data_IF_280695175240
#
_entry.id   IF_280695175240
#
_cell.length_a   1.000
_cell.length_b   1.000
_cell.length_c   1.000
_cell.angle_alpha   90.00
_cell.angle_beta   90.00
_cell.angle_gamma   90.00
#
_symmetry.space_group_name_H-M   'P 1'
#
loop_
_entity.id
_entity.type
_entity.pdbx_description
1 polymer ?
#
# COMPACT_ATOMS: atom_id res chain seq x y z
N UNK A 1 -11.36 3.56 0.04
CA UNK A 1 -10.96 3.36 1.35
C UNK A 1 -11.96 2.58 1.85
N UNK A 2 -11.84 1.61 3.05
CA UNK A 2 -12.32 0.99 3.61
C UNK A 2 -12.59 1.09 5.17
N UNK A 3 -13.94 1.53 5.88
CA UNK A 3 -13.80 2.09 7.06
C UNK A 3 -14.92 1.04 8.01
N UNK A 4 -15.65 1.51 8.73
CA UNK A 4 -16.13 0.32 9.82
C UNK A 4 -17.35 1.54 10.68
N UNK A 5 -18.20 0.97 10.08
CA UNK A 5 -19.22 1.88 11.21
C UNK A 5 -19.50 1.52 12.54
N UNK A 6 -18.18 1.36 13.61
CA UNK A 6 -17.97 1.02 14.81
C UNK A 6 -19.39 0.44 15.77
N UNK A 7 -20.47 1.31 15.78
CA UNK A 7 -21.66 1.50 16.77
C UNK A 7 -22.63 -0.34 16.14
N UNK A 8 -22.17 -0.36 15.03
CA UNK A 8 -22.86 -0.97 14.16
C UNK A 8 -22.44 -2.47 13.58
N UNK A 9 -20.96 -2.45 13.94
CA UNK A 9 -20.09 -3.21 13.35
C UNK A 9 -20.65 -3.97 12.16
N UNK A 10 -20.38 -2.56 11.21
CA UNK A 10 -21.06 -2.59 10.03
C UNK A 10 -20.03 -2.29 9.12
N UNK A 11 -18.79 -2.82 8.74
CA UNK A 11 -17.78 -2.48 7.40
C UNK A 11 -18.67 -2.07 6.09
N UNK A 12 -17.95 -0.79 5.61
CA UNK A 12 -18.14 -0.30 4.10
C UNK A 12 -17.06 -0.41 3.53
N UNK A 13 -16.95 -0.28 2.03
CA UNK A 13 -16.09 0.73 1.06
C UNK A 13 -16.94 1.81 0.41
N UNK A 14 -15.62 2.82 0.41
CA UNK A 14 -16.02 3.58 -0.75
C UNK A 14 -15.29 4.67 -1.65
N UNK A 15 -15.27 3.86 -2.67
CA UNK A 15 -14.63 4.10 -3.77
C UNK A 15 -15.37 5.59 -5.19
N UNK A 16 -14.22 5.97 -5.81
CA UNK A 16 -14.52 6.90 -6.70
C UNK A 16 -14.12 6.75 -8.12
N UNK A 17 -15.20 5.76 -8.66
CA UNK A 17 -14.40 4.67 -10.21
C UNK A 17 -14.47 5.85 -11.60
N UNK A 18 -13.31 5.40 -12.10
CA UNK A 18 -13.14 6.67 -13.41
C UNK A 18 -13.06 5.43 -14.28
N UNK A 19 -13.32 4.63 -14.06
CA UNK A 19 -13.40 3.35 -15.50
C UNK A 19 -11.98 2.72 -15.94
N UNK A 20 -10.89 2.95 -15.08
CA UNK A 20 -9.38 2.18 -15.42
C UNK A 20 -9.64 1.06 -14.32
N UNK A 21 -8.36 0.14 -14.70
CA UNK A 21 -8.17 -1.25 -14.62
C UNK A 21 -7.96 -0.73 -12.75
N UNK A 22 -7.56 0.49 -12.72
CA UNK A 22 -7.24 0.49 -11.06
C UNK A 22 -8.52 0.47 -10.11
N UNK A 23 -9.96 1.14 -10.81
CA UNK A 23 -11.11 0.62 -10.23
C UNK A 23 -10.85 -0.62 -9.58
N UNK A 24 -10.69 -2.03 -10.35
CA UNK A 24 -10.58 -3.16 -10.25
C UNK A 24 -9.66 -3.61 -9.29
N UNK A 25 -8.79 -3.36 -9.38
CA UNK A 25 -7.70 -3.68 -8.15
C UNK A 25 -7.98 -2.82 -7.15
N UNK A 26 -8.16 -1.35 -7.08
CA UNK A 26 -8.86 -0.93 -5.85
C UNK A 26 -9.52 -1.61 -5.14
N UNK A 27 -10.79 -2.02 -5.70
CA UNK A 27 -11.91 -3.06 -5.11
C UNK A 27 -11.70 -3.67 -4.49
N UNK A 28 -10.86 -4.76 -5.19
CA UNK A 28 -10.25 -6.15 -4.56
C UNK A 28 -9.45 -5.52 -3.09
N UNK A 29 -8.75 -4.51 -3.10
CA UNK A 29 -7.91 -4.39 -2.08
C UNK A 29 -8.69 -3.68 -0.76
N UNK A 30 -9.77 -3.31 -1.41
CA UNK A 30 -10.96 -2.61 -0.39
C UNK A 30 -11.80 -3.87 0.13
N UNK A 31 -11.90 -4.61 -0.95
CA UNK A 31 -12.70 -6.02 -0.42
C UNK A 31 -11.78 -6.93 0.48
N UNK A 32 -10.79 -6.96 1.02
CA UNK A 32 -9.85 -7.39 1.88
C UNK A 32 -10.17 -6.99 2.72
N UNK A 33 -9.52 -5.34 3.15
CA UNK A 33 -9.96 -4.82 4.58
C UNK A 33 -11.47 -5.20 4.92
N UNK A 34 -12.85 -5.07 4.06
CA UNK A 34 -13.78 -5.59 3.94
C UNK A 34 -14.10 -6.21 4.64
N UNK A 35 -13.48 -7.60 4.33
CA UNK A 35 -14.03 -9.48 4.44
C UNK A 35 -13.03 -9.39 6.09
N UNK A 36 -12.12 -9.05 6.06
CA UNK A 36 -11.32 -8.51 7.57
C UNK A 36 -12.00 -8.05 8.77
N UNK A 37 -12.90 -6.67 8.62
CA UNK A 37 -13.32 -5.91 9.10
C UNK A 37 -14.84 -6.39 9.68
N UNK A 38 -15.37 -7.34 8.45
CA UNK A 38 -16.67 -8.03 8.61
C UNK A 38 -16.67 -9.78 9.44
N UNK A 39 -15.21 -10.38 9.13
CA UNK A 39 -14.70 -11.54 9.95
C UNK A 39 -14.43 -11.57 11.73
N UNK A 40 -13.69 -10.51 11.91
CA UNK A 40 -12.85 -9.95 13.04
C UNK A 40 -13.73 -8.24 13.32
N UNK A 41 -14.99 -8.53 13.83
CA UNK A 41 -15.47 -7.50 14.91
C UNK A 41 -14.33 -6.48 15.34
N UNK A 42 -13.93 -5.46 15.23
CA UNK A 42 -13.10 -4.58 16.45
C UNK A 42 -13.81 -4.36 17.59
N UNK A 43 -12.74 -4.62 18.51
CA UNK A 43 -13.22 -4.01 20.10
C UNK A 43 -13.15 -2.56 19.85
N UNK A 44 -14.29 -2.30 20.05
CA UNK A 44 -14.34 -0.45 20.16
C UNK A 44 -13.07 0.36 21.50
N UNK A 45 -12.71 -0.63 22.37
CA UNK A 45 -11.67 -0.05 23.43
C UNK A 45 -10.11 -0.55 23.21
N UNK A 46 -10.27 -1.26 21.94
CA UNK A 46 -8.44 -2.11 22.27
C UNK A 46 -8.21 -2.25 20.30
N UNK A 47 -9.28 -2.00 19.43
CA UNK A 47 -9.19 -2.50 18.42
C UNK A 47 -8.54 -1.25 17.68
N UNK A 48 -7.20 -1.28 18.18
CA UNK A 48 -5.99 -0.47 17.33
C UNK A 48 -6.26 -1.79 15.74
N UNK A 49 -6.07 -1.48 14.84
CA UNK A 49 -5.88 -1.96 13.74
C UNK A 49 -4.22 -2.19 13.96
N UNK A 50 -4.08 -3.82 13.57
CA UNK A 50 -2.70 -3.95 12.83
C UNK A 50 -2.38 -3.74 11.66
N UNK A 51 -1.72 -2.32 11.00
CA UNK A 51 -2.05 -2.39 9.97
C UNK A 51 -1.12 -3.21 8.97
N UNK A 52 -0.10 -3.72 9.30
CA UNK A 52 0.68 -4.75 8.62
C UNK A 52 -0.60 -6.13 8.34
N UNK A 53 -0.84 -6.66 9.26
CA UNK A 53 -2.28 -7.63 8.93
C UNK A 53 -3.23 -7.29 7.89
N UNK A 54 -3.80 -5.76 8.66
CA UNK A 54 -4.75 -5.34 7.30
C UNK A 54 -4.64 -5.38 5.82
N UNK A 55 -3.62 -5.02 5.60
CA UNK A 55 -2.50 -4.80 4.31
C UNK A 55 -2.28 -6.38 4.01
N UNK A 56 -1.66 -6.87 4.42
CA UNK A 56 -1.58 -8.51 4.16
C UNK A 56 -2.72 -8.87 3.83
N UNK A 57 -3.83 -8.79 4.29
CA UNK A 57 -4.94 -9.40 4.10
C UNK A 57 -5.80 -8.54 2.23
N UNK A 58 -5.22 -7.33 2.43
CA UNK A 58 -5.78 -6.22 1.28
C UNK A 58 -4.95 -6.70 -0.14
N UNK A 59 -3.62 -6.60 0.39
CA UNK A 59 -2.39 -7.04 -0.68
C UNK A 59 -2.52 -8.61 -1.14
N UNK A 60 -2.71 -9.44 -0.64
CA UNK A 60 -3.23 -10.77 -0.91
C UNK A 60 -4.69 -11.03 -1.30
N UNK A 61 -5.53 -10.10 -1.56
CA UNK A 61 -6.82 -10.96 -1.85
C UNK A 61 -6.80 -10.21 -3.13
N UNK A 62 -5.52 -9.15 -3.78
CA UNK A 62 -5.34 -8.76 -5.07
C UNK A 62 -4.35 -9.96 -6.33
N UNK A 63 -3.43 -10.22 -5.08
CA UNK A 63 -2.79 -11.43 -5.85
C UNK A 63 -3.92 -12.57 -5.72
N UNK A 64 -4.88 -12.82 -4.85
CA UNK A 64 -5.72 -14.39 -5.22
C UNK A 64 -6.56 -13.91 -6.38
N UNK A 65 -6.98 -12.60 -6.59
CA UNK A 65 -8.13 -12.09 -7.50
C UNK A 65 -7.03 -12.18 -9.18
N UNK A 66 -5.69 -12.10 -8.69
CA UNK A 66 -4.86 -12.61 -10.80
C UNK A 66 -5.66 -13.68 -11.06
N UNK A 67 -5.82 -14.54 -10.54
CA UNK A 67 -6.15 -16.12 -10.86
C UNK A 67 -7.27 -15.81 -12.21
N UNK A 68 -8.43 -15.07 -11.65
CA UNK A 68 -9.50 -14.40 -12.76
C UNK A 68 -8.95 -13.51 -13.45
N UNK A 69 -7.64 -13.08 -13.80
CA UNK A 69 -7.62 -12.15 -14.49
C UNK A 69 -8.03 -12.74 -16.75
N UNK A 70 -7.14 -14.07 -17.14
CA UNK A 70 -7.60 -14.41 -18.65
C UNK A 70 -8.54 -14.52 -18.63
N UNK A 71 -9.82 -14.96 -17.59
CA UNK A 71 -11.05 -15.02 -18.20
C UNK A 71 -11.75 -13.08 -17.95
N UNK A 72 -11.32 -12.25 -17.14
CA UNK A 72 -11.25 -10.97 -17.57
C UNK A 72 -11.46 -10.20 -18.70
N UNK A 73 -10.20 -9.99 -19.04
CA UNK A 73 -9.33 -9.41 -19.68
C UNK A 73 -8.92 -9.73 -20.48
N UNK A 74 -8.76 -11.01 -20.91
CA UNK A 74 -8.02 -12.47 -22.20
C UNK A 74 -6.57 -12.34 -22.00
N UNK A 75 -5.98 -13.22 -22.53
CA UNK A 75 -4.71 -13.68 -21.82
C UNK A 75 -3.63 -12.92 -22.37
N UNK A 76 -3.59 -11.65 -23.06
CA UNK A 76 -2.43 -10.86 -23.91
C UNK A 76 -2.76 -9.99 -21.96
N UNK A 77 -3.82 -9.50 -22.07
CA UNK A 77 -4.33 -8.12 -21.14
C UNK A 77 -3.78 -8.98 -19.63
N UNK A 78 -4.17 -10.38 -19.03
CA UNK A 78 -3.77 -10.71 -18.16
C UNK A 78 -2.16 -10.82 -17.50
N UNK A 79 -1.66 -11.05 -19.19
CA UNK A 79 0.23 -11.52 -18.73
C UNK A 79 0.64 -10.11 -18.12
N UNK A 80 0.13 -8.92 -18.99
CA UNK A 80 0.46 -7.49 -18.68
C UNK A 80 0.41 -7.07 -16.85
N UNK A 81 -0.72 -7.19 -16.77
CA UNK A 81 -1.68 -6.79 -15.39
C UNK A 81 -1.32 -7.58 -14.33
N UNK A 82 -0.50 -8.83 -14.94
CA UNK A 82 0.18 -9.73 -13.32
C UNK A 82 1.59 -9.18 -13.21
N UNK A 83 2.26 -9.07 -14.82
CA UNK A 83 3.66 -8.30 -14.71
C UNK A 83 3.71 -6.67 -13.71
N UNK A 84 2.92 -6.10 -13.86
CA UNK A 84 2.38 -5.07 -13.50
C UNK A 84 2.24 -5.01 -11.68
N UNK A 85 1.19 -5.91 -11.27
CA UNK A 85 0.92 -6.26 -10.08
C UNK A 85 2.36 -6.67 -9.25
N UNK A 86 3.15 -7.69 -9.72
CA UNK A 86 4.66 -7.73 -9.17
C UNK A 86 5.59 -6.85 -8.89
N UNK A 87 5.76 -5.92 -10.79
CA UNK A 87 6.66 -4.31 -10.55
C UNK A 87 5.58 -3.63 -9.19
N UNK A 88 4.60 -3.16 -9.41
CA UNK A 88 4.07 -2.56 -8.46
C UNK A 88 4.35 -2.86 -6.88
N UNK A 89 4.28 -4.30 -6.35
CA UNK A 89 4.96 -5.09 -5.35
C UNK A 89 6.41 -4.74 -5.20
N UNK A 90 7.52 -4.61 -5.99
CA UNK A 90 8.33 -4.30 -5.91
C UNK A 90 8.63 -2.91 -5.10
N UNK A 91 7.88 -1.86 -6.17
CA UNK A 91 7.74 -0.55 -5.64
C UNK A 91 7.20 -0.47 -4.27
N UNK A 92 6.28 -1.07 -3.82
CA UNK A 92 5.66 -1.09 -2.64
C UNK A 92 7.12 -0.74 -1.77
N UNK A 93 7.49 -2.16 -2.02
CA UNK A 93 8.92 -2.95 -0.71
C UNK A 93 9.81 -1.61 -0.84
N UNK A 94 9.96 -1.02 -2.11
CA UNK A 94 11.15 0.09 -2.44
C UNK A 94 10.61 1.65 -1.85
N UNK A 95 9.57 1.88 -1.85
CA UNK A 95 8.65 3.25 -1.34
C UNK A 95 8.33 3.05 0.28
N UNK A 96 7.98 1.99 0.91
CA UNK A 96 7.88 1.74 2.28
C UNK A 96 8.83 1.77 3.07
N UNK A 97 10.05 1.23 2.38
CA UNK A 97 11.13 1.32 3.38
C UNK A 97 11.75 2.69 3.22
N UNK A 98 11.71 3.06 2.08
CA UNK A 98 12.39 4.58 2.15
C UNK A 98 11.39 5.78 2.51
N UNK A 99 10.09 5.81 2.64
CA UNK A 99 9.43 6.47 3.33
C UNK A 99 9.28 6.65 4.86
N UNK A 100 9.79 5.38 5.78
CA UNK A 100 10.11 5.07 6.70
C UNK A 100 11.40 5.38 7.15
N UNK A 101 12.42 5.63 6.17
CA UNK A 101 13.67 5.59 6.37
C UNK A 101 13.46 7.38 6.60
N UNK A 102 13.07 7.88 5.54
CA UNK A 102 12.68 9.62 5.10
C UNK A 102 11.98 10.19 6.75
N UNK A 103 11.08 9.28 7.23
CA UNK A 103 10.50 10.03 8.46
C UNK A 103 11.17 9.69 9.88
N UNK A 104 12.48 8.52 9.69
CA UNK A 104 13.29 8.49 10.82
C UNK A 104 14.07 9.69 11.04
N UNK A 105 14.49 9.79 9.46
CA UNK A 105 15.36 10.95 9.15
C UNK A 105 14.86 12.56 9.49
N UNK A 106 13.55 12.92 9.24
CA UNK A 106 13.19 14.10 9.27
C UNK A 106 12.57 13.96 11.33
N UNK A 107 11.98 13.21 11.69
CA UNK A 107 11.78 13.16 13.24
C UNK A 107 13.51 13.31 14.05
N UNK A 108 14.45 13.11 13.18
CA UNK A 108 15.74 13.04 14.42
C UNK A 108 16.34 14.21 14.23
N UNK A 109 15.73 15.29 13.67
CA UNK A 109 16.47 16.71 12.87
C UNK A 109 16.07 17.64 14.18
N UNK A 110 16.99 18.02 14.69
CA UNK A 110 16.94 18.98 15.28
C UNK A 110 16.71 20.45 15.07
N UNK A 111 17.15 20.75 14.09
CA UNK A 111 16.85 21.93 13.48
C UNK A 111 15.65 22.07 11.86
N UNK A 112 15.10 21.38 12.01
CA UNK A 112 13.71 21.20 10.42
C UNK A 112 13.57 22.61 10.13
N UNK A 113 13.57 22.60 9.22
CA UNK A 113 13.26 23.58 7.74
C UNK A 113 13.02 22.91 6.88
N UNK A 114 12.19 23.02 6.34
CA UNK A 114 11.56 23.02 5.18
C UNK A 114 12.31 22.37 3.76
N UNK A 115 13.64 23.18 4.11
CA UNK A 115 14.64 23.00 2.94
C UNK A 115 15.22 21.94 3.36
N UNK A 116 15.45 21.50 4.67
CA UNK A 116 16.10 20.34 5.29
C UNK A 116 15.34 19.14 4.95
N UNK A 117 13.68 19.06 4.89
CA UNK A 117 13.28 18.00 4.58
C UNK A 117 13.51 17.54 3.02
N UNK A 118 13.56 19.05 2.01
CA UNK A 118 14.00 18.51 0.66
C UNK A 118 15.34 17.51 0.57
N UNK A 119 15.96 18.24 1.21
CA UNK A 119 17.20 17.75 1.35
C UNK A 119 17.10 15.80 1.41
N UNK A 120 16.52 15.81 2.38
CA UNK A 120 16.91 14.44 3.49
C UNK A 120 16.19 13.76 2.71
N UNK A 121 14.55 13.96 1.53
CA UNK A 121 14.14 13.52 0.54
C UNK A 121 14.70 13.36 -0.28
N UNK A 122 15.43 14.17 -1.03
CA UNK A 122 16.18 14.00 -2.33
C UNK A 122 17.93 13.54 -1.86
N UNK A 123 17.91 13.15 -0.98
CA UNK A 123 19.14 12.32 -0.62
C UNK A 123 18.53 10.43 -0.99
N UNK A 124 17.55 10.26 -0.47
CA UNK A 124 16.70 8.74 -0.14
C UNK A 124 16.46 8.80 -1.33
N UNK A 125 15.09 9.48 -2.29
CA UNK A 125 15.02 9.46 -3.34
C UNK A 125 16.16 8.48 -4.29
N UNK A 126 17.43 9.16 -4.48
CA UNK A 126 18.58 8.83 -5.41
C UNK A 126 19.25 7.69 -4.79
N UNK A 127 19.17 7.40 -3.79
CA UNK A 127 19.69 6.23 -2.70
C UNK A 127 19.01 5.02 -3.28
N UNK A 128 17.79 5.26 -3.44
CA UNK A 128 16.86 4.01 -3.57
C UNK A 128 16.64 4.29 -5.14
N UNK A 129 17.50 4.22 -5.72
CA UNK A 129 17.50 4.67 -7.26
C UNK A 129 16.43 5.14 -7.96
N UNK A 130 15.90 6.12 -7.97
CA UNK A 130 14.62 6.88 -8.09
C UNK A 130 15.46 7.71 -9.78
N UNK A 131 14.19 7.72 -10.22
CA UNK A 131 14.77 8.78 -11.49
C UNK A 131 15.02 10.50 -11.18
N UNK A 132 16.15 11.17 -10.91
CA UNK A 132 15.76 12.48 -10.65
C UNK A 132 15.12 13.43 -11.76
N UNK A 133 14.13 14.12 -11.72
CA UNK A 133 13.66 15.08 -12.09
C UNK A 133 13.49 16.18 -11.50
N UNK A 134 12.47 17.17 -12.52
CA UNK A 134 12.80 18.91 -11.68
C UNK A 134 11.68 18.48 -10.77
N UNK A 135 11.91 18.85 -9.06
CA UNK A 135 10.44 19.06 -8.32
C UNK A 135 10.62 17.25 -7.67
N UNK A 136 11.30 16.78 -8.49
CA UNK A 136 11.04 15.41 -6.87
C UNK A 136 11.20 15.51 -5.72
N UNK A 137 12.38 16.63 -5.69
CA UNK A 137 12.70 16.76 -3.71
C UNK A 137 11.14 17.19 -3.26
N UNK A 138 10.26 17.57 -3.56
CA UNK A 138 9.08 17.25 -2.80
C UNK A 138 7.96 16.68 -2.67
N UNK A 139 8.13 15.42 -3.78
CA UNK A 139 6.92 14.56 -4.31
C UNK A 139 6.49 13.73 -2.48
N UNK A 140 7.40 14.08 -1.54
CA UNK A 140 7.05 13.80 -0.44
C UNK A 140 5.47 14.18 0.40
N UNK A 141 5.37 15.45 -0.43
CA UNK A 141 4.08 16.61 -0.05
C UNK A 141 2.56 16.03 -0.54
N UNK A 142 2.97 15.23 -1.59
CA UNK A 142 1.97 14.33 -2.30
C UNK A 142 1.68 13.22 -1.51
N UNK A 143 2.37 12.64 -0.37
CA UNK A 143 1.91 11.12 0.30
C UNK A 143 1.01 11.90 1.68
N UNK A 144 0.04 11.59 1.54
CA UNK A 144 -0.95 12.09 2.84
C UNK A 144 -0.49 11.43 4.18
N UNK A 145 0.40 10.14 3.80
CA UNK A 145 0.42 9.46 4.85
C UNK A 145 1.55 10.12 5.90
N UNK A 146 2.43 10.80 4.86
CA UNK A 146 3.95 11.34 5.87
C UNK A 146 2.98 12.77 6.83
N UNK A 147 1.38 12.78 6.73
CA UNK A 147 1.31 13.78 7.57
C UNK A 147 -0.14 13.31 8.71
N UNK A 148 -0.82 12.52 8.05
CA UNK A 148 -2.38 11.91 8.78
C UNK A 148 -1.96 10.83 9.52
N UNK A 149 -0.74 9.90 9.00
CA UNK A 149 -1.02 8.42 9.67
C UNK A 149 0.86 8.71 9.52
N UNK A 150 2.18 9.24 10.39
CA UNK A 150 2.94 8.98 9.97
C UNK A 150 3.98 7.55 10.42
N UNK A 151 4.99 6.84 9.72
CA UNK A 151 5.37 6.20 9.85
C UNK A 151 4.44 4.82 9.46
N UNK A 152 3.31 4.73 8.72
CA UNK A 152 2.35 4.19 7.80
C UNK A 152 2.73 3.62 7.07
N UNK A 153 3.41 3.56 6.09
CA UNK A 153 4.24 3.54 4.84
C UNK A 153 4.78 2.06 4.65
N UNK A 154 5.74 1.95 5.67
CA UNK A 154 6.44 0.42 6.22
C UNK A 154 5.18 -0.49 5.96
N UNK A 155 4.20 -0.49 6.74
CA UNK A 155 3.45 -1.48 6.38
C UNK A 155 3.06 -2.05 5.07
N UNK A 156 2.91 -1.17 3.75
CA UNK A 156 2.56 -1.59 2.93
C UNK A 156 4.37 -3.01 2.42
N UNK A 157 5.38 -2.51 2.65
CA UNK A 157 6.58 -3.19 2.64
C UNK A 157 6.53 -4.44 3.70
N UNK A 158 6.19 -4.34 5.04
CA UNK A 158 5.69 -5.74 5.46
C UNK A 158 4.83 -6.39 5.01
N UNK A 159 3.49 -6.02 4.48
CA UNK A 159 2.71 -7.00 3.83
C UNK A 159 3.19 -7.49 2.98
N UNK A 160 3.48 -6.63 1.75
CA UNK A 160 4.12 -7.22 0.35
C UNK A 160 5.05 -8.77 0.26
N UNK A 161 5.46 -8.30 1.08
CA UNK A 161 6.91 -9.49 1.50
C UNK A 161 6.04 -10.90 1.51
N UNK A 162 5.49 -10.79 2.98
CA UNK A 162 4.94 -12.23 3.11
C UNK A 162 4.57 -12.90 2.34
N UNK A 163 2.85 -11.94 1.64
CA UNK A 163 2.01 -12.39 0.20
C UNK A 163 2.71 -12.69 -0.61
N UNK A 164 3.83 -12.35 -1.12
CA UNK A 164 4.52 -12.59 -2.46
C UNK A 164 4.73 -14.31 -1.98
N UNK A 165 5.57 -14.03 -0.69
CA UNK A 165 5.70 -16.22 -0.53
C UNK A 165 5.11 -16.71 -0.23
N UNK A 166 3.71 -16.51 0.03
CA UNK A 166 2.59 -16.74 0.52
C UNK A 166 1.90 -17.63 -1.15
N UNK A 167 2.01 -16.61 -1.97
CA UNK A 167 1.58 -16.64 -3.86
C UNK A 167 2.32 -17.72 -3.85
N UNK A 168 3.97 -17.44 -3.81
CA UNK A 168 4.83 -18.62 -4.46
C UNK A 168 4.46 -19.80 -4.20
N UNK A 169 4.05 -20.39 -3.12
CA UNK A 169 4.12 -21.06 -2.44
C UNK A 169 2.19 -21.90 -3.23
N UNK A 170 1.31 -21.31 -2.95
CA UNK A 170 0.14 -21.95 -3.62
C UNK A 170 0.30 -22.27 -5.26
N UNK A 171 1.25 -21.31 -6.28
CA UNK A 171 1.33 -21.25 -7.36
C UNK A 171 2.41 -22.77 -7.46
N UNK A 172 2.80 -23.59 -6.79
CA UNK A 172 3.76 -25.08 -6.81
C UNK A 172 3.50 -26.03 -6.34
N UNK A 173 2.19 -25.76 -5.40
CA UNK A 173 1.13 -26.93 -4.63
C UNK A 173 0.04 -27.39 -5.86
#
# INVERSE_FOLDING_TARGET
>A
FTSTLYWYNEPYIFLTPDGSYYDYSGIIHEFGHFLNSYAVPSDLIFGAADYEICEMQSIGMEFMATHWYEELFGPDTARMLLLDSFFNSIINVMDGAMFDEFLQRVYAEEDLTKERVCEIYAELYKEYGNDVYDGYDKEWISVPHNFDSPFYYISYCMATIPVLGLYSELQTS
#
